data_IF_076808452094
#
_entry.id   IF_076808452094
#
_cell.length_a   1.000
_cell.length_b   1.000
_cell.length_c   1.000
_cell.angle_alpha   90.00
_cell.angle_beta   90.00
_cell.angle_gamma   90.00
#
_symmetry.space_group_name_H-M   'P 1'
#
loop_
_entity.id
_entity.type
_entity.pdbx_description
1 polymer ?
#
# COMPACT_ATOMS: atom_id res chain seq x y z
N UNK A 1 -13.42 -9.09 8.30
CA UNK A 1 -13.15 -8.20 8.56
C UNK A 1 -12.83 -6.95 7.40
N UNK A 2 -13.74 -5.95 7.07
CA UNK A 2 -13.53 -5.14 5.75
C UNK A 2 -12.74 -4.35 6.24
N UNK A 3 -11.02 -4.15 5.38
CA UNK A 3 -10.45 -3.83 5.59
C UNK A 3 -10.66 -2.23 4.67
N UNK A 4 -10.15 -0.89 5.55
CA UNK A 4 -10.15 0.04 4.43
C UNK A 4 -8.85 0.43 3.98
N UNK A 5 -8.11 0.59 2.49
CA UNK A 5 -7.49 1.21 2.15
C UNK A 5 -6.82 2.36 1.63
N UNK A 6 -5.84 2.89 2.23
CA UNK A 6 -5.66 4.41 1.56
C UNK A 6 -4.38 4.20 1.17
N UNK A 7 -4.54 5.30 -0.07
CA UNK A 7 -3.27 5.27 -1.67
C UNK A 7 -2.77 6.99 -1.35
N UNK A 8 -1.67 6.54 -0.66
CA UNK A 8 -0.86 7.84 -0.98
C UNK A 8 -0.92 8.73 -2.16
N UNK A 9 -0.38 9.62 -2.30
CA UNK A 9 -0.40 10.75 -3.43
C UNK A 9 0.52 9.74 -4.67
N UNK A 10 1.80 9.70 -4.22
CA UNK A 10 2.40 9.04 -5.47
C UNK A 10 1.71 7.54 -6.28
N UNK A 11 0.92 6.84 -6.22
CA UNK A 11 0.35 6.40 -6.63
C UNK A 11 -0.92 6.43 -7.67
N UNK A 12 -0.90 8.26 -7.51
CA UNK A 12 -2.05 8.46 -8.69
C UNK A 12 -3.23 8.73 -8.59
N UNK A 13 -4.08 9.04 -9.41
CA UNK A 13 -5.59 8.31 -9.27
C UNK A 13 -6.06 7.27 -9.97
N UNK A 14 -5.11 6.36 -10.89
CA UNK A 14 -5.48 5.18 -11.29
C UNK A 14 -5.75 4.26 -10.36
N UNK A 15 -4.53 4.40 -9.88
CA UNK A 15 -4.61 2.94 -8.42
C UNK A 15 -5.31 2.75 -7.66
N UNK A 16 -6.33 3.64 -6.97
CA UNK A 16 -7.19 4.02 -6.13
C UNK A 16 -8.38 3.05 -6.81
N UNK A 17 -8.90 3.98 -7.98
CA UNK A 17 -9.93 3.72 -9.64
C UNK A 17 -9.96 1.92 -9.10
N UNK A 18 -8.30 1.61 -9.36
CA UNK A 18 -8.80 0.19 -10.26
C UNK A 18 -9.14 -0.49 -8.44
N UNK A 19 -8.28 -0.34 -7.32
CA UNK A 19 -8.60 -1.03 -6.14
C UNK A 19 -10.07 -0.74 -6.06
N UNK A 20 -10.89 0.39 -6.23
CA UNK A 20 -11.88 0.26 -6.38
C UNK A 20 -13.19 -0.69 -6.78
N UNK A 21 -12.58 -0.49 -8.04
CA UNK A 21 -13.37 -1.13 -9.00
C UNK A 21 -13.24 -2.91 -9.06
N UNK A 22 -12.24 -3.55 -8.01
CA UNK A 22 -11.99 -4.81 -7.68
C UNK A 22 -12.98 -4.95 -6.49
N UNK A 23 -13.72 -3.54 -6.37
CA UNK A 23 -14.45 -3.95 -4.68
C UNK A 23 -13.94 -3.76 -3.39
N UNK A 24 -12.71 -3.42 -2.99
CA UNK A 24 -12.13 -2.72 -2.18
C UNK A 24 -12.33 -1.26 -2.06
N UNK A 25 -12.74 -1.22 -0.57
CA UNK A 25 -12.52 -0.12 -0.06
C UNK A 25 -11.41 1.17 0.08
N UNK A 26 -11.81 1.90 -0.66
CA UNK A 26 -10.37 2.53 -0.47
C UNK A 26 -10.52 4.41 -0.59
N UNK A 27 -9.70 4.88 0.52
CA UNK A 27 -9.60 6.68 0.82
C UNK A 27 -7.91 6.78 -0.16
N UNK A 28 -8.39 7.61 -1.38
CA UNK A 28 -7.77 8.46 -1.68
C UNK A 28 -6.62 9.90 -1.12
N UNK A 29 -5.72 10.06 -1.16
CA UNK A 29 -4.93 11.34 -0.55
C UNK A 29 -5.30 12.09 -1.58
N UNK A 30 -5.68 12.50 -2.50
CA UNK A 30 -6.29 13.72 -3.37
C UNK A 30 -7.74 13.85 -3.26
N UNK A 31 -8.57 13.42 -2.63
CA UNK A 31 -9.63 13.53 -2.44
C UNK A 31 -9.70 13.53 -0.90
N UNK A 32 -8.91 13.75 -0.17
CA UNK A 32 -8.98 14.27 1.62
C UNK A 32 -7.95 15.12 1.58
N UNK A 33 -6.85 15.55 0.50
CA UNK A 33 -5.97 16.20 1.36
C UNK A 33 -5.18 17.07 0.20
N UNK A 34 -4.68 18.19 0.16
CA UNK A 34 -4.39 19.14 -0.55
C UNK A 34 -3.00 18.62 -1.19
N UNK A 35 -2.88 19.34 -2.28
CA UNK A 35 -1.37 18.58 -2.85
C UNK A 35 -0.08 19.28 -2.72
N UNK A 36 -0.15 20.01 -1.27
CA UNK A 36 0.46 20.64 -0.64
C UNK A 36 0.42 20.08 0.86
N UNK A 37 -0.02 19.03 1.22
CA UNK A 37 0.13 18.15 2.62
C UNK A 37 0.66 17.77 2.93
N UNK A 38 1.53 17.75 4.01
CA UNK A 38 2.65 17.00 4.66
C UNK A 38 2.30 15.53 4.82
N UNK A 39 3.35 14.81 4.80
CA UNK A 39 3.63 13.22 4.48
C UNK A 39 3.41 12.82 6.24
N UNK A 40 3.14 13.67 7.23
CA UNK A 40 2.91 13.54 8.39
C UNK A 40 1.10 13.36 8.89
N UNK A 41 0.87 13.94 7.77
CA UNK A 41 -0.88 14.86 7.52
C UNK A 41 -1.79 13.09 7.43
N UNK A 42 -1.35 12.18 6.15
CA UNK A 42 -1.56 10.88 5.74
C UNK A 42 -1.33 10.29 6.95
N UNK A 43 -0.29 10.18 7.43
CA UNK A 43 0.17 9.03 8.47
C UNK A 43 -0.67 9.05 9.64
N UNK A 44 -0.86 10.06 9.97
CA UNK A 44 -1.99 10.69 11.32
C UNK A 44 -3.17 10.11 10.71
N UNK A 45 -3.46 10.58 9.80
CA UNK A 45 -4.93 9.87 9.67
C UNK A 45 -4.96 8.46 9.34
N UNK A 46 -4.52 7.72 8.57
CA UNK A 46 -4.19 6.49 8.73
C UNK A 46 -4.19 5.63 9.84
N UNK A 47 -3.54 6.25 10.90
CA UNK A 47 -3.34 5.50 12.24
C UNK A 47 -4.10 5.74 13.08
N UNK A 48 -5.09 7.32 13.25
CA UNK A 48 -6.51 7.41 13.76
C UNK A 48 -7.29 6.80 13.44
N UNK A 49 -7.17 6.20 11.96
CA UNK A 49 -8.40 5.56 11.37
C UNK A 49 -9.09 4.60 11.06
N UNK A 50 -7.32 3.98 11.15
CA UNK A 50 -7.15 2.44 11.30
C UNK A 50 -7.41 1.35 9.91
N UNK A 51 -6.64 2.78 8.89
CA UNK A 51 -6.60 2.43 7.40
C UNK A 51 -5.01 1.69 6.81
N UNK A 52 -5.14 0.78 5.94
CA UNK A 52 -4.20 0.26 5.74
C UNK A 52 -3.21 0.83 4.68
N UNK A 53 -2.13 1.82 4.68
CA UNK A 53 -1.60 2.57 3.55
C UNK A 53 -0.68 2.12 2.70
N UNK A 54 -0.73 2.48 1.40
CA UNK A 54 -0.29 2.11 0.40
C UNK A 54 0.52 3.29 -0.48
N UNK A 55 1.71 2.93 -0.55
CA UNK A 55 2.83 3.81 -1.03
C UNK A 55 3.99 3.19 -1.81
N UNK A 56 4.17 3.79 -3.29
CA UNK A 56 5.00 3.71 -3.79
C UNK A 56 6.61 4.02 -3.23
N UNK A 57 6.53 4.76 -2.20
CA UNK A 57 8.03 5.58 -2.13
C UNK A 57 8.55 4.50 -1.33
N UNK A 58 9.75 3.94 -1.94
CA UNK A 58 10.33 3.39 -0.79
C UNK A 58 11.43 4.18 -0.07
N UNK A 59 11.77 5.45 0.26
CA UNK A 59 12.29 6.38 0.87
C UNK A 59 11.94 6.70 2.41
N UNK A 60 10.47 6.08 2.66
CA UNK A 60 9.74 6.06 3.71
C UNK A 60 10.45 5.41 5.18
N UNK A 61 11.19 4.47 4.79
CA UNK A 61 11.97 3.69 5.58
C UNK A 61 13.05 4.72 6.24
N UNK A 62 13.62 5.57 4.90
CA UNK A 62 15.10 6.00 5.39
C UNK A 62 14.67 7.57 5.85
N UNK A 63 13.52 8.01 5.45
CA UNK A 63 13.27 9.36 6.24
C UNK A 63 12.53 9.15 7.80
N UNK A 64 13.22 9.46 8.97
CA UNK A 64 13.37 9.38 10.35
C UNK A 64 12.47 10.43 10.25
N UNK A 65 11.62 11.18 10.23
CA UNK A 65 10.48 12.39 10.34
C UNK A 65 9.32 11.27 9.62
N UNK A 66 9.38 10.55 8.92
CA UNK A 66 8.47 9.86 8.12
C UNK A 66 7.83 8.83 8.82
N UNK A 67 9.12 7.84 9.22
CA UNK A 67 9.20 6.61 10.16
C UNK A 67 9.22 6.85 11.82
N UNK A 68 9.18 8.06 11.98
CA UNK A 68 8.89 8.55 13.49
C UNK A 68 7.76 9.05 13.27
N UNK A 69 7.08 9.11 12.27
CA UNK A 69 5.44 9.85 12.03
C UNK A 69 4.65 8.18 11.85
N UNK A 70 4.63 7.36 10.84
CA UNK A 70 4.34 5.48 11.06
C UNK A 70 4.41 5.29 12.49
N UNK A 71 5.21 5.00 13.24
CA UNK A 71 5.63 4.67 14.72
C UNK A 71 4.47 5.51 15.39
N UNK A 72 4.58 6.24 15.58
CA UNK A 72 3.87 7.60 16.59
C UNK A 72 2.36 7.58 16.60
N UNK A 73 1.80 6.85 15.12
CA UNK A 73 0.93 6.77 15.00
C UNK A 73 0.64 5.10 14.49
N UNK A 74 0.77 4.34 14.83
CA UNK A 74 0.92 3.20 14.58
C UNK A 74 0.54 2.17 13.36
N UNK A 75 0.98 3.05 12.51
CA UNK A 75 0.92 3.05 10.73
C UNK A 75 1.22 1.84 10.75
N UNK A 76 0.39 1.04 9.41
CA UNK A 76 0.45 -0.27 8.76
C UNK A 76 0.18 -0.04 7.19
N UNK A 77 1.96 0.01 6.93
CA UNK A 77 2.35 0.93 5.45
C UNK A 77 2.80 -0.83 4.41
N UNK A 78 1.95 -0.45 3.20
CA UNK A 78 2.30 -1.41 2.47
C UNK A 78 3.05 -0.75 1.30
N UNK A 79 4.17 -1.05 1.01
CA UNK A 79 5.14 -0.79 -0.23
C UNK A 79 4.60 -1.34 -1.57
N UNK A 80 4.38 -0.93 -2.51
CA UNK A 80 4.42 -1.48 -4.17
C UNK A 80 5.39 -1.40 -4.65
N UNK A 81 6.24 -2.48 -4.88
CA UNK A 81 7.80 -2.48 -5.44
C UNK A 81 7.39 -2.96 -7.13
N UNK A 82 7.63 -1.96 -8.02
CA UNK A 82 7.77 -2.64 -9.06
C UNK A 82 8.29 -1.06 -10.59
N UNK A 83 8.85 -1.28 -11.26
CA UNK A 83 8.66 -0.48 -12.37
C UNK A 83 7.47 -0.61 -13.39
N UNK A 84 6.61 -0.28 -13.19
CA UNK A 84 5.33 -0.43 -14.17
C UNK A 84 4.15 0.84 -13.79
N UNK A 85 3.70 0.66 -15.09
CA UNK A 85 2.30 1.99 -14.79
C UNK A 85 1.62 1.19 -13.63
N UNK A 86 1.03 2.81 -12.98
CA UNK A 86 0.47 2.61 -11.94
C UNK A 86 -0.98 1.95 -12.31
N UNK A 87 -1.68 1.64 -13.19
CA UNK A 87 -2.72 1.00 -13.61
C UNK A 87 -2.52 -0.66 -13.53
N UNK A 88 -1.11 -1.16 -13.78
CA UNK A 88 -0.64 -2.26 -13.34
C UNK A 88 -0.23 -2.70 -12.29
N UNK A 89 0.28 -1.78 -11.91
CA UNK A 89 0.45 -2.30 -10.22
C UNK A 89 -0.39 -2.70 -9.13
N UNK A 90 -1.43 -1.84 -9.81
CA UNK A 90 -2.88 -1.60 -9.21
C UNK A 90 -3.23 -3.29 -9.64
N UNK A 91 -3.14 -3.52 -10.82
CA UNK A 91 -4.12 -4.82 -10.86
C UNK A 91 -3.36 -6.02 -10.56
N UNK A 92 -2.07 -5.83 -10.33
CA UNK A 92 -0.81 -6.27 -9.76
C UNK A 92 -1.36 -6.82 -8.19
N UNK A 93 -1.55 -5.59 -7.02
CA UNK A 93 -1.71 -5.26 -6.29
C UNK A 93 -3.46 -6.45 -5.78
N UNK A 94 -4.09 -5.71 -6.83
CA UNK A 94 -5.39 -6.63 -6.72
C UNK A 94 -5.66 -8.24 -6.49
N UNK A 95 -4.39 -8.74 -7.67
CA UNK A 95 -4.36 -10.68 -7.86
C UNK A 95 -3.37 -10.93 -6.43
N UNK A 96 -2.93 -10.30 -5.61
CA UNK A 96 -2.50 -10.59 -4.57
C UNK A 96 -3.08 -10.17 -3.08
N UNK A 97 -4.19 -9.66 -3.12
CA UNK A 97 -4.85 -9.52 -2.25
C UNK A 97 -5.06 -10.39 -1.20
N UNK A 98 -5.45 -11.74 -1.54
CA UNK A 98 -5.61 -12.83 -0.81
C UNK A 98 -4.30 -13.15 -0.13
N UNK A 99 -3.11 -12.35 -0.65
CA UNK A 99 -1.84 -13.43 0.31
C UNK A 99 -1.68 -11.81 1.01
N UNK A 100 -1.98 -10.86 0.81
CA UNK A 100 -1.44 -9.30 1.65
C UNK A 100 -2.61 -9.39 3.00
N UNK A 101 -4.18 -9.66 2.54
CA UNK A 101 -5.05 -9.98 3.64
C UNK A 101 -4.61 -11.07 4.71
N UNK A 102 -4.33 -12.42 4.35
CA UNK A 102 -3.73 -13.23 5.23
C UNK A 102 -2.40 -13.05 5.96
N UNK A 103 -1.58 -11.81 5.43
CA UNK A 103 -0.60 -11.59 6.29
C UNK A 103 -0.74 -10.56 6.92
N UNK A 104 -2.25 -9.52 6.67
CA UNK A 104 -2.66 -8.27 7.62
C UNK A 104 -3.57 -9.26 8.56
N UNK A 105 -3.98 -10.16 9.11
CA UNK A 105 -4.30 -10.71 9.63
C UNK A 105 -3.40 -11.16 10.39
N UNK A 106 -2.21 -11.25 10.42
CA UNK A 106 -0.93 -11.92 11.77
C UNK A 106 0.17 -10.92 11.57
N UNK A 107 -0.28 -9.49 11.61
CA UNK A 107 0.46 -9.04 11.36
C UNK A 107 -0.14 -7.46 12.67
N UNK A 108 0.85 -7.10 13.38
CA UNK A 108 -0.03 -5.74 14.15
C UNK A 108 1.39 -4.51 13.97
N UNK A 109 0.19 -3.12 13.64
CA UNK A 109 0.65 -2.30 13.42
C UNK A 109 1.77 -1.53 14.53
N UNK A 110 3.02 -0.71 14.59
CA UNK A 110 3.37 -0.33 13.44
C UNK A 110 4.33 -1.48 12.36
N UNK A 111 3.61 -1.16 11.21
CA UNK A 111 4.57 -2.09 9.66
C UNK A 111 5.09 -1.38 8.97
N UNK A 112 5.84 -1.72 8.07
CA UNK A 112 6.07 -1.50 6.86
C UNK A 112 6.70 -3.08 6.46
N UNK A 113 5.54 -3.67 5.04
CA UNK A 113 5.66 -4.53 4.43
C UNK A 113 5.85 -4.17 2.61
N UNK A 114 6.67 -5.27 1.68
CA UNK A 114 6.69 -4.74 0.30
C UNK A 114 5.87 -5.89 -0.03
N UNK A 115 5.04 -5.81 -1.47
CA UNK A 115 4.42 -5.97 -2.13
C UNK A 115 4.92 -5.93 -3.82
N UNK A 116 5.33 -7.22 -4.10
CA UNK A 116 6.11 -7.60 -5.61
C UNK A 116 5.18 -8.08 -6.73
N UNK A 117 5.76 -7.51 -7.95
CA UNK A 117 5.05 -8.24 -8.82
C UNK A 117 5.56 -9.40 -8.87
N UNK A 118 4.74 -10.48 -9.12
CA UNK A 118 5.48 -11.64 -10.07
C UNK A 118 6.60 -12.04 -11.02
N UNK A 119 7.50 -13.13 -10.62
CA UNK A 119 8.67 -13.15 -11.84
C UNK A 119 8.27 -13.08 -12.90
N UNK A 120 8.94 -12.98 -14.20
CA UNK A 120 8.63 -13.30 -15.52
C UNK A 120 8.36 -14.92 -15.66
N UNK A 121 9.52 -15.62 -15.00
CA UNK A 121 9.22 -16.69 -14.86
C UNK A 121 7.70 -17.30 -14.59
N UNK A 122 7.27 -16.77 -13.60
CA UNK A 122 6.15 -17.30 -12.66
C UNK A 122 4.61 -16.49 -13.98
N UNK A 123 4.60 -15.48 -14.13
CA UNK A 123 4.18 -14.93 -15.69
C UNK A 123 3.76 -15.83 -16.82
N UNK A 124 4.83 -16.43 -16.91
CA UNK A 124 5.09 -17.48 -18.24
C UNK A 124 4.47 -18.97 -17.76
N UNK A 125 4.15 -19.19 -16.79
CA UNK A 125 3.25 -20.12 -16.26
C UNK A 125 1.70 -19.64 -16.03
N UNK A 126 1.96 -18.71 -15.16
CA UNK A 126 0.32 -18.15 -14.85
C UNK A 126 0.47 -16.81 -15.33
N UNK A 127 -0.02 -16.20 -16.63
CA UNK A 127 -0.43 -14.89 -16.53
C UNK A 127 -1.21 -14.28 -15.40
N UNK A 128 -1.68 -14.76 -14.72
CA UNK A 128 -2.63 -14.53 -13.63
C UNK A 128 -1.78 -14.58 -12.67
N UNK A 129 -0.65 -14.83 -12.47
CA UNK A 129 0.14 -15.31 -11.33
C UNK A 129 0.13 -14.49 -9.86
N UNK A 130 -0.38 -14.40 -8.87
CA UNK A 130 -0.25 -13.49 -7.79
C UNK A 130 0.95 -12.91 -7.17
N UNK A 131 1.34 -11.87 -6.95
CA UNK A 131 2.60 -11.53 -6.32
C UNK A 131 3.04 -12.20 -5.15
N UNK A 132 4.01 -11.43 -4.18
CA UNK A 132 4.73 -11.67 -3.20
C UNK A 132 4.52 -11.00 -2.21
N UNK A 133 4.44 -11.13 -1.07
CA UNK A 133 4.50 -9.93 0.31
C UNK A 133 5.80 -10.52 1.21
N UNK A 134 6.54 -8.99 1.80
CA UNK A 134 7.37 -9.49 2.61
C UNK A 134 7.64 -8.37 3.87
N UNK A 135 7.48 -8.99 5.08
CA UNK A 135 7.91 -7.70 6.22
C UNK A 135 9.10 -7.19 6.11
N UNK A 136 8.90 -5.66 6.23
CA UNK A 136 10.27 -4.30 5.83
C UNK A 136 10.25 -3.93 7.12
N UNK A 137 9.79 -3.55 7.80
CA UNK A 137 9.91 -2.89 9.31
C UNK A 137 8.89 -3.13 10.33
N UNK A 138 8.89 -3.60 11.49
CA UNK A 138 10.56 -3.82 12.00
C UNK A 138 11.13 -4.75 11.41
#
# INVERSE_FOLDING_TARGET
>A
MTRIYFTDRDLGKRFPARLRLAGLDVEAHHELFPPEGSDEQWLEHCGRKGRIAISHNRRIRHTPNELSALVRNSVALIIVVGDAPYGELAENFVRTIARIERFLDRQRAPFICKVYRPSPADLKRDPMAAGSISLWYP
#
